data_IF_395786258917
#
_entry.id   IF_395786258917
#
_cell.length_a   1.000
_cell.length_b   1.000
_cell.length_c   1.000
_cell.angle_alpha   90.00
_cell.angle_beta   90.00
_cell.angle_gamma   90.00
#
_symmetry.space_group_name_H-M   'P 1'
#
loop_
_entity.id
_entity.type
_entity.pdbx_description
1 polymer ?
#
# COMPACT_ATOMS: atom_id res chain seq x y z
N UNK A 1 -8.82 43.35 4.06
CA UNK A 1 -7.25 42.80 4.78
C UNK A 1 -7.12 41.37 4.02
N UNK A 2 -6.21 41.16 3.22
CA UNK A 2 -6.47 39.84 2.54
C UNK A 2 -5.39 38.71 3.60
N UNK A 3 -6.23 37.51 4.65
CA UNK A 3 -5.55 36.76 5.08
C UNK A 3 -4.06 36.50 4.74
N UNK A 4 -3.30 36.70 5.11
CA UNK A 4 -1.73 35.89 4.68
C UNK A 4 -1.74 34.45 4.93
N UNK A 5 -2.28 33.52 3.63
CA UNK A 5 -1.98 32.21 3.73
C UNK A 5 -0.71 32.06 4.55
N UNK A 6 -1.15 31.10 5.80
CA UNK A 6 0.38 30.54 6.48
C UNK A 6 0.89 29.38 5.41
N UNK A 7 2.02 29.60 5.24
CA UNK A 7 2.18 28.26 4.06
C UNK A 7 2.83 26.73 5.31
N UNK A 8 1.65 25.64 5.14
CA UNK A 8 1.60 24.66 6.40
C UNK A 8 2.79 23.31 5.68
N UNK A 9 3.49 23.08 6.67
CA UNK A 9 4.35 21.94 6.06
C UNK A 9 3.98 20.65 6.97
N UNK A 10 3.70 19.60 5.68
CA UNK A 10 3.55 18.28 6.57
C UNK A 10 4.89 17.41 5.99
N UNK A 11 5.06 16.24 7.06
CA UNK A 11 5.97 15.73 7.61
C UNK A 11 5.19 14.10 7.19
N UNK A 12 5.16 13.58 6.16
CA UNK A 12 5.09 12.00 6.51
C UNK A 12 6.58 10.88 7.11
N UNK A 13 5.75 10.47 8.18
CA UNK A 13 7.01 9.08 8.54
C UNK A 13 6.71 7.78 8.28
N UNK A 14 7.75 6.96 8.26
CA UNK A 14 7.54 5.45 8.01
C UNK A 14 8.09 4.81 9.32
N UNK A 15 7.84 3.27 9.47
CA UNK A 15 8.17 2.82 10.45
C UNK A 15 10.04 2.62 11.19
N UNK A 16 10.43 2.58 9.71
CA UNK A 16 11.81 2.77 9.91
C UNK A 16 12.46 3.88 10.81
N UNK A 17 11.93 5.25 10.48
CA UNK A 17 11.95 6.63 11.48
C UNK A 17 11.33 6.32 12.68
N UNK A 18 10.12 5.98 12.88
CA UNK A 18 9.92 5.50 14.40
C UNK A 18 10.55 4.88 15.21
N UNK A 19 10.82 3.75 14.74
CA UNK A 19 11.84 2.95 15.31
C UNK A 19 12.72 3.48 16.07
N UNK A 20 13.77 4.40 15.35
CA UNK A 20 14.89 5.04 16.02
C UNK A 20 14.48 6.47 17.19
N UNK A 21 15.10 6.26 17.82
CA UNK A 21 15.41 7.13 19.21
C UNK A 21 15.90 8.75 18.78
N UNK A 22 16.58 8.78 17.83
CA UNK A 22 17.45 10.49 17.46
C UNK A 22 16.09 10.65 16.55
N UNK A 23 15.04 10.57 15.60
CA UNK A 23 14.42 10.75 15.00
C UNK A 23 13.36 11.52 15.76
N UNK A 24 12.82 10.79 16.77
CA UNK A 24 11.53 10.95 17.76
C UNK A 24 12.41 12.62 18.82
N UNK A 25 13.66 12.62 19.05
CA UNK A 25 13.70 14.26 19.27
C UNK A 25 13.64 15.17 18.39
N UNK A 26 14.04 14.57 17.37
CA UNK A 26 13.52 15.67 15.85
C UNK A 26 11.97 16.13 15.86
N UNK A 27 11.57 14.93 16.00
CA UNK A 27 9.69 15.01 16.29
C UNK A 27 9.45 16.35 17.23
N UNK A 28 9.95 15.67 18.33
CA UNK A 28 9.69 17.07 19.64
C UNK A 28 9.67 18.45 19.38
N UNK A 29 10.99 18.38 18.23
CA UNK A 29 11.37 20.02 17.98
C UNK A 29 10.60 20.27 16.76
N UNK A 30 9.74 19.79 16.02
CA UNK A 30 9.49 20.05 14.65
C UNK A 30 7.63 20.15 15.90
N UNK A 31 7.87 19.77 16.86
CA UNK A 31 6.09 19.85 17.72
C UNK A 31 6.23 21.06 17.99
N UNK A 32 7.14 21.51 18.28
CA UNK A 32 7.09 23.46 18.87
C UNK A 32 7.02 24.49 17.67
N UNK A 33 7.18 24.14 16.57
CA UNK A 33 7.13 24.86 15.30
C UNK A 33 6.16 24.76 15.10
N UNK A 34 5.25 26.11 15.06
CA UNK A 34 3.60 26.56 14.26
C UNK A 34 3.79 26.44 13.07
N UNK A 35 3.02 26.14 12.20
CA UNK A 35 2.52 25.53 10.87
C UNK A 35 3.24 24.09 10.20
N UNK A 36 3.49 23.34 11.32
CA UNK A 36 4.19 22.04 10.76
C UNK A 36 3.13 20.95 11.43
N UNK A 37 2.79 19.75 10.47
CA UNK A 37 1.52 18.72 10.96
C UNK A 37 2.11 17.62 10.12
N UNK A 38 2.26 16.65 11.45
CA UNK A 38 2.86 15.28 11.09
C UNK A 38 2.33 14.97 10.90
N UNK A 39 2.02 13.77 9.58
CA UNK A 39 1.18 12.97 9.04
C UNK A 39 1.57 11.56 9.36
N UNK A 40 1.00 10.14 9.95
CA UNK A 40 1.12 8.92 9.93
C UNK A 40 0.34 8.08 9.32
N UNK A 41 0.88 7.82 8.40
CA UNK A 41 0.12 6.80 6.76
C UNK A 41 -0.60 5.72 8.16
N UNK A 42 -1.91 4.99 7.60
CA UNK A 42 -2.36 4.28 8.00
C UNK A 42 -1.90 2.77 7.93
N UNK A 43 -0.23 2.69 6.72
CA UNK A 43 0.21 1.26 6.34
C UNK A 43 1.20 1.70 7.84
N UNK A 44 2.11 2.26 7.97
CA UNK A 44 2.64 2.51 9.42
C UNK A 44 1.87 1.84 10.72
N UNK A 45 0.99 1.84 11.29
CA UNK A 45 -0.23 1.47 12.36
C UNK A 45 -0.06 0.06 11.86
N UNK A 46 -0.65 -0.17 11.31
CA UNK A 46 -0.79 -1.58 10.63
C UNK A 46 0.62 -2.52 11.01
N UNK A 47 1.85 -1.83 10.44
CA UNK A 47 2.88 -2.41 10.52
C UNK A 47 3.97 -2.75 11.67
N UNK A 48 3.73 -1.06 12.51
CA UNK A 48 3.94 -1.39 14.42
C UNK A 48 3.05 -2.55 14.92
N UNK A 49 1.82 -2.57 14.97
CA UNK A 49 0.51 -3.66 15.31
C UNK A 49 0.97 -5.26 14.70
N UNK A 50 2.14 -5.05 13.59
CA UNK A 50 2.39 -6.24 13.22
C UNK A 50 3.40 -6.59 13.94
N UNK A 51 4.38 -5.62 13.83
CA UNK A 51 5.75 -6.13 14.47
C UNK A 51 5.34 -6.24 16.47
N UNK A 52 4.48 -5.50 16.69
CA UNK A 52 3.66 -5.51 18.22
C UNK A 52 3.32 -7.46 18.18
N UNK A 53 3.05 -7.92 17.16
CA UNK A 53 2.38 -9.56 17.35
C UNK A 53 4.00 -10.41 16.91
N UNK A 54 4.60 -9.89 16.49
CA UNK A 54 5.94 -11.01 15.74
C UNK A 54 6.72 -11.01 17.52
N UNK A 55 6.66 -12.09 17.77
CA UNK A 55 7.63 -12.41 18.91
C UNK A 55 9.17 -12.55 18.29
N UNK A 56 9.22 -12.87 17.65
CA UNK A 56 10.52 -13.29 17.07
C UNK A 56 11.69 -12.49 17.23
N UNK A 57 11.51 -11.17 17.74
CA UNK A 57 12.40 -9.54 17.75
C UNK A 57 11.96 -9.29 18.93
N UNK A 58 11.84 -9.61 20.34
CA UNK A 58 11.24 -9.11 21.27
C UNK A 58 12.21 -7.54 21.63
N UNK A 59 13.14 -7.03 21.05
CA UNK A 59 13.68 -5.71 21.14
C UNK A 59 13.15 -4.66 20.13
N UNK A 60 11.85 -5.49 18.93
CA UNK A 60 11.30 -4.33 18.09
C UNK A 60 9.90 -4.65 18.67
N UNK A 61 9.81 -5.39 19.74
CA UNK A 61 8.28 -5.60 19.76
C UNK A 61 8.04 -4.40 21.12
N UNK A 62 8.87 -4.34 22.00
CA UNK A 62 8.60 -3.38 23.02
C UNK A 62 9.18 -1.76 22.15
N UNK A 63 9.73 -1.96 21.36
CA UNK A 63 9.79 -0.79 20.27
C UNK A 63 8.59 -0.28 19.77
N UNK A 64 7.98 -1.10 19.28
CA UNK A 64 6.57 -1.37 18.85
C UNK A 64 5.27 -0.71 19.70
N UNK A 65 5.30 -1.16 20.45
CA UNK A 65 4.44 -0.74 21.94
C UNK A 65 4.90 0.35 22.03
N UNK A 66 5.98 0.81 22.29
CA UNK A 66 6.08 1.95 23.30
C UNK A 66 5.78 3.17 22.32
N UNK A 67 5.88 3.06 20.44
CA UNK A 67 5.73 3.77 19.87
C UNK A 67 4.03 3.86 19.06
N UNK A 68 3.60 3.09 19.49
CA UNK A 68 1.97 3.38 19.51
C UNK A 68 1.41 3.75 20.51
N UNK A 69 2.03 4.11 21.82
CA UNK A 69 1.41 4.60 23.08
C UNK A 69 1.95 5.78 22.99
N UNK A 70 3.07 6.02 22.10
CA UNK A 70 3.55 7.64 22.16
C UNK A 70 2.58 8.54 21.09
N UNK A 71 1.98 7.27 20.27
CA UNK A 71 1.03 8.41 19.06
C UNK A 71 -0.28 9.01 19.73
N UNK A 72 -0.63 8.03 20.27
CA UNK A 72 -1.41 7.86 21.09
C UNK A 72 -1.47 9.24 22.08
N UNK A 73 -0.71 8.97 23.14
CA UNK A 73 -0.21 10.09 23.72
C UNK A 73 -0.46 11.52 22.92
N UNK A 74 0.37 11.50 21.87
CA UNK A 74 -0.05 12.91 20.70
C UNK A 74 -1.11 12.96 20.22
N UNK A 75 -1.86 12.34 19.75
CA UNK A 75 -3.09 12.33 19.98
C UNK A 75 -3.92 13.10 20.81
N UNK A 76 -3.77 13.04 21.81
CA UNK A 76 -4.03 13.25 23.42
C UNK A 76 -3.45 14.88 23.18
N UNK A 77 -2.41 15.06 23.45
CA UNK A 77 -2.06 16.14 23.91
C UNK A 77 -1.76 17.07 22.77
N UNK A 78 -1.45 16.52 21.65
CA UNK A 78 -1.03 17.88 20.40
C UNK A 78 -1.99 16.78 19.39
N UNK A 79 -3.40 17.09 19.64
CA UNK A 79 -4.29 16.65 18.68
C UNK A 79 -3.99 18.10 17.33
N UNK A 80 -3.80 18.83 17.62
CA UNK A 80 -3.78 19.83 16.26
C UNK A 80 -2.43 19.69 15.47
N UNK A 81 -1.54 19.21 15.55
CA UNK A 81 0.21 18.38 15.49
C UNK A 81 -0.23 17.15 14.36
N UNK A 82 -0.67 16.65 15.09
CA UNK A 82 -0.49 14.63 14.83
C UNK A 82 -1.90 14.56 13.90
N UNK A 83 -1.66 14.11 12.99
CA UNK A 83 -3.00 13.56 11.85
C UNK A 83 -2.72 11.62 11.70
N UNK A 84 -3.39 11.00 12.25
CA UNK A 84 -3.23 9.15 11.77
C UNK A 84 -4.33 9.25 10.86
N UNK A 85 -3.41 8.86 9.49
CA UNK A 85 -4.28 8.95 8.71
C UNK A 85 -5.62 7.45 8.97
N UNK A 86 -6.85 7.58 8.00
CA UNK A 86 -8.29 6.89 8.60
C UNK A 86 -8.39 6.11 7.39
N UNK A 87 -9.35 5.36 7.60
CA UNK A 87 -9.97 3.84 6.40
C UNK A 87 -10.44 4.65 5.30
N UNK A 88 -10.93 5.81 5.74
CA UNK A 88 -12.09 6.20 5.46
C UNK A 88 -11.73 7.69 3.98
N UNK A 89 -10.20 7.92 4.66
CA UNK A 89 -9.07 9.12 4.01
C UNK A 89 -8.73 8.41 2.73
N UNK A 90 -8.35 7.18 1.73
CA UNK A 90 -8.08 6.72 1.55
C UNK A 90 -9.07 6.41 0.37
N UNK A 91 -9.33 6.99 -0.53
CA UNK A 91 -10.53 6.74 -1.66
C UNK A 91 -9.49 5.79 -2.78
N UNK A 92 -10.28 4.95 -3.15
CA UNK A 92 -9.80 3.38 -4.24
C UNK A 92 -9.77 4.72 -5.25
N UNK A 93 -8.88 4.60 -6.25
CA UNK A 93 -8.65 5.39 -7.16
C UNK A 93 -9.83 4.90 -8.28
N UNK A 94 -10.61 5.75 -8.75
CA UNK A 94 -11.82 5.26 -9.48
C UNK A 94 -11.30 4.29 -10.33
N UNK A 95 -12.67 3.12 -10.55
CA UNK A 95 -12.57 2.39 -11.61
C UNK A 95 -11.77 2.53 -12.65
N UNK A 96 -10.46 2.11 -13.22
CA UNK A 96 -9.90 2.52 -14.33
C UNK A 96 -10.66 1.83 -15.82
N UNK A 97 -10.86 2.79 -16.42
CA UNK A 97 -12.27 2.08 -17.64
C UNK A 97 -11.42 0.82 -18.46
N UNK A 98 -12.14 -0.19 -17.76
CA UNK A 98 -11.94 -1.52 -18.59
C UNK A 98 -11.48 -0.68 -20.64
N UNK A 99 -10.26 -0.88 -20.87
CA UNK A 99 -9.57 -0.66 -22.41
C UNK A 99 -10.25 -2.21 -23.13
N UNK A 100 -11.52 -2.42 -23.58
CA UNK A 100 -12.19 -3.19 -24.40
C UNK A 100 -11.08 -2.94 -25.65
N UNK A 101 -9.87 -4.15 -26.01
CA UNK A 101 -9.85 -4.47 -27.06
C UNK A 101 -10.41 -4.80 -28.46
N UNK A 102 -10.59 -3.52 -29.01
CA UNK A 102 -11.20 -3.74 -30.35
C UNK A 102 -10.78 -4.86 -31.18
N UNK A 103 -10.91 -6.00 -31.39
CA UNK A 103 -10.89 -6.77 -32.47
C UNK A 103 -11.62 -6.68 -33.83
N UNK A 104 -10.88 -5.65 -34.84
CA UNK A 104 -11.38 -5.71 -35.86
C UNK A 104 -11.39 -6.95 -36.79
N UNK A 105 -12.10 -7.47 -36.85
CA UNK A 105 -13.08 -8.46 -37.25
C UNK A 105 -13.23 -7.93 -38.92
N UNK A 106 -12.24 -8.22 -39.83
CA UNK A 106 -12.56 -7.49 -41.27
C UNK A 106 -12.61 -9.19 -42.16
N UNK A 107 -13.25 -9.89 -42.66
CA UNK A 107 -13.08 -10.17 -43.95
C UNK A 107 -13.81 -12.09 -43.65
N UNK A 108 -15.13 -12.49 -43.67
CA UNK A 108 -15.17 -13.48 -44.68
C UNK A 108 -15.42 -14.94 -44.17
N UNK A 109 -16.83 -15.43 -43.23
CA UNK A 109 -17.42 -16.23 -44.23
C UNK A 109 -17.73 -17.53 -42.97
N UNK A 110 -18.81 -17.30 -42.95
CA UNK A 110 -19.71 -18.24 -42.42
C UNK A 110 -19.66 -18.74 -41.10
N UNK A 111 -20.85 -19.13 -40.04
CA UNK A 111 -21.76 -19.58 -40.16
C UNK A 111 -22.45 -18.99 -39.19
N UNK A 112 -23.91 -19.26 -38.92
CA UNK A 112 -25.40 -18.70 -38.30
C UNK A 112 -24.96 -20.02 -36.56
N UNK A 113 -25.65 -18.99 -35.98
CA UNK A 113 -26.83 -19.16 -34.82
C UNK A 113 -26.32 -21.06 -34.24
N UNK A 114 -25.76 -21.57 -33.14
CA UNK A 114 -26.40 -20.93 -31.57
C UNK A 114 -25.49 -21.30 -30.75
N UNK A 115 -25.81 -21.00 -29.57
CA UNK A 115 -25.15 -21.27 -28.51
C UNK A 115 -25.71 -22.57 -27.45
N UNK A 116 -24.61 -23.84 -27.18
CA UNK A 116 -24.85 -24.77 -26.78
C UNK A 116 -23.17 -25.14 -26.07
N UNK A 117 -23.59 -25.56 -24.53
CA UNK A 117 -22.61 -25.62 -23.52
C UNK A 117 -20.96 -26.72 -24.43
N UNK A 118 -20.07 -26.77 -23.68
CA UNK A 118 -19.25 -27.65 -22.81
C UNK A 118 -18.77 -29.25 -24.04
N UNK A 119 -17.90 -29.15 -23.54
CA UNK A 119 -16.88 -30.29 -24.03
C UNK A 119 -17.02 -31.38 -25.38
N UNK A 120 -15.37 -31.56 -25.32
CA UNK A 120 -14.91 -32.49 -25.82
C UNK A 120 -13.68 -32.27 -27.30
N UNK A 121 -12.83 -32.85 -27.11
CA UNK A 121 -11.38 -32.85 -27.82
C UNK A 121 -11.61 -33.11 -29.25
N UNK A 122 -10.91 -32.86 -29.68
CA UNK A 122 -10.31 -32.93 -31.49
C UNK A 122 -8.84 -32.49 -31.57
N UNK A 123 -8.18 -33.52 -31.81
CA UNK A 123 -6.50 -33.81 -32.77
C UNK A 123 -7.05 -33.21 -33.71
N UNK A 124 -5.82 -32.79 -33.89
CA UNK A 124 -5.12 -32.74 -35.74
C UNK A 124 -5.42 -31.01 -35.96
N UNK A 125 -4.46 -30.41 -36.58
CA UNK A 125 -2.36 -30.55 -36.68
C UNK A 125 -2.21 -29.35 -37.47
N UNK A 126 -1.39 -28.69 -37.20
CA UNK A 126 0.00 -28.27 -37.90
C UNK A 126 0.47 -27.04 -37.25
N UNK A 127 1.64 -27.33 -37.27
CA UNK A 127 3.01 -27.10 -36.27
C UNK A 127 3.16 -25.22 -36.40
N UNK A 128 2.93 -24.77 -36.00
CA UNK A 128 3.44 -23.44 -35.86
C UNK A 128 3.99 -22.65 -34.30
N UNK A 129 4.69 -23.14 -33.72
CA UNK A 129 5.32 -22.85 -31.93
C UNK A 129 4.49 -21.72 -31.93
N UNK A 130 4.11 -21.33 -30.78
CA UNK A 130 4.16 -20.21 -29.67
C UNK A 130 4.01 -21.07 -28.19
N UNK A 131 4.86 -20.28 -27.64
CA UNK A 131 5.80 -20.78 -26.34
C UNK A 131 4.50 -20.18 -25.66
N UNK A 132 3.83 -21.14 -25.14
CA UNK A 132 3.16 -21.53 -24.43
C UNK A 132 3.61 -20.93 -22.50
N UNK A 133 3.00 -19.87 -21.78
CA UNK A 133 3.62 -19.17 -20.48
C UNK A 133 3.64 -20.19 -19.85
N UNK A 134 5.08 -20.98 -19.70
CA UNK A 134 4.91 -21.84 -18.39
C UNK A 134 4.19 -21.54 -17.24
N UNK A 135 3.50 -21.99 -16.59
CA UNK A 135 2.82 -21.98 -15.37
C UNK A 135 4.53 -21.93 -14.22
N UNK A 136 5.32 -20.86 -14.24
CA UNK A 136 5.76 -19.90 -12.95
C UNK A 136 5.45 -19.29 -12.49
N UNK A 137 4.02 -19.15 -12.37
CA UNK A 137 3.41 -18.44 -11.13
C UNK A 137 4.65 -17.43 -10.10
N UNK A 138 4.47 -16.27 -10.56
CA UNK A 138 5.28 -15.85 -9.44
C UNK A 138 4.88 -15.52 -7.67
N UNK A 139 5.56 -16.83 -6.90
CA UNK A 139 5.52 -16.31 -5.63
C UNK A 139 6.32 -15.22 -5.34
N UNK A 140 6.01 -14.22 -4.99
CA UNK A 140 6.73 -13.18 -4.74
C UNK A 140 6.92 -13.98 -2.73
N UNK A 141 7.98 -14.38 -3.00
CA UNK A 141 8.46 -14.91 -1.34
C UNK A 141 9.13 -13.39 -1.08
N UNK A 142 8.83 -12.69 -0.35
CA UNK A 142 9.13 -11.75 0.99
C UNK A 142 9.26 -12.27 1.76
N UNK A 143 10.70 -12.83 1.57
CA UNK A 143 11.75 -12.95 2.95
C UNK A 143 12.75 -11.65 2.96
N UNK A 144 12.21 -10.90 3.35
CA UNK A 144 12.79 -9.57 3.69
C UNK A 144 12.85 -10.32 5.53
N UNK A 145 14.07 -10.73 5.60
CA UNK A 145 15.28 -10.80 6.71
C UNK A 145 16.41 -11.07 6.41
N UNK A 146 16.65 -9.65 5.72
CA UNK A 146 18.01 -9.63 5.93
C UNK A 146 18.94 -9.52 7.83
N UNK A 147 19.35 -10.21 8.16
CA UNK A 147 20.33 -10.40 8.77
C UNK A 147 21.83 -9.45 8.62
N UNK A 148 22.67 -9.23 9.50
CA UNK A 148 23.53 -8.67 9.71
C UNK A 148 23.90 -7.89 10.71
#
# INVERSE_FOLDING_TARGET
MPEREKKKWYFVVDVGFLLTKESKKSLQLLESITGTQLIIPRIVIRELDRLKRCQEILSHLTKAYSILQWIEECMVKSSWWIHVQSTSETFPAAPTPQVTPRSLCDGSTGISTTSFNLTGVSTNGSLMEIVSPTTEEHILDILVCSRE
#
